data_IF_155376183179
#
_entry.id   IF_155376183179
#
_cell.length_a   1.000
_cell.length_b   1.000
_cell.length_c   1.000
_cell.angle_alpha   90.00
_cell.angle_beta   90.00
_cell.angle_gamma   90.00
#
_symmetry.space_group_name_H-M   'P 1'
#
loop_
_entity.id
_entity.type
_entity.pdbx_description
1 polymer ?
#
# COMPACT_ATOMS: atom_id res chain seq x y z
N UNK A 1 -32.88 -27.09 30.65
CA UNK A 1 -32.03 -27.88 29.49
C UNK A 1 -31.60 -26.89 28.62
N UNK A 2 -30.22 -26.91 28.86
CA UNK A 2 -29.34 -25.24 28.36
C UNK A 2 -29.23 -26.06 27.18
N UNK A 3 -29.54 -24.91 26.39
CA UNK A 3 -28.89 -25.47 24.55
C UNK A 3 -27.78 -24.83 24.56
N UNK A 4 -26.92 -25.85 24.88
CA UNK A 4 -25.75 -25.82 24.18
C UNK A 4 -25.37 -25.60 22.87
N UNK A 5 -25.35 -24.59 22.73
CA UNK A 5 -25.21 -23.99 20.92
C UNK A 5 -23.62 -24.54 20.72
N UNK A 6 -23.34 -25.45 20.28
CA UNK A 6 -22.31 -25.96 19.89
C UNK A 6 -21.41 -24.63 18.41
N UNK A 7 -20.46 -24.42 19.07
CA UNK A 7 -19.93 -23.00 18.18
C UNK A 7 -19.80 -24.47 16.83
N UNK A 8 -20.16 -23.98 15.84
CA UNK A 8 -19.93 -24.99 14.20
C UNK A 8 -18.93 -24.36 13.61
N UNK A 9 -17.63 -25.59 13.30
CA UNK A 9 -16.40 -25.65 13.21
C UNK A 9 -16.21 -25.26 12.24
N UNK A 10 -16.94 -24.34 11.03
CA UNK A 10 -16.31 -23.54 10.47
C UNK A 10 -16.25 -21.87 10.83
N UNK A 11 -17.25 -21.77 11.77
CA UNK A 11 -16.14 -19.52 12.77
C UNK A 11 -15.23 -20.33 12.80
N UNK A 12 -14.62 -21.22 13.74
CA UNK A 12 -13.36 -21.69 13.92
C UNK A 12 -12.58 -21.85 12.78
N UNK A 13 -12.55 -22.17 12.02
CA UNK A 13 -11.75 -22.25 10.96
C UNK A 13 -11.44 -20.77 10.22
N UNK A 14 -12.72 -19.92 10.54
CA UNK A 14 -12.71 -18.60 9.37
C UNK A 14 -11.96 -17.50 10.44
N UNK A 15 -12.12 -17.72 11.77
CA UNK A 15 -11.37 -16.82 12.02
C UNK A 15 -9.70 -17.21 12.65
N UNK A 16 -9.60 -18.45 12.40
CA UNK A 16 -8.26 -19.23 12.40
C UNK A 16 -7.46 -18.71 10.97
N UNK A 17 -8.38 -18.62 9.77
CA UNK A 17 -7.92 -18.15 8.50
C UNK A 17 -7.61 -16.58 8.35
N UNK A 18 -8.25 -16.09 8.88
CA UNK A 18 -8.37 -14.28 8.77
C UNK A 18 -6.89 -14.19 9.93
N UNK A 19 -6.77 -14.69 10.81
CA UNK A 19 -5.77 -14.62 11.93
C UNK A 19 -4.08 -14.94 11.73
N UNK A 20 -4.32 -16.17 10.44
CA UNK A 20 -2.91 -16.28 9.79
C UNK A 20 -2.80 -15.65 8.49
N UNK A 21 -3.48 -15.04 7.96
CA UNK A 21 -3.72 -13.69 6.80
C UNK A 21 -2.93 -12.86 7.43
N UNK A 22 -3.41 -12.09 8.17
CA UNK A 22 -3.04 -11.03 9.44
C UNK A 22 -1.46 -11.45 9.90
N UNK A 23 -1.37 -12.56 10.02
CA UNK A 23 0.53 -12.66 10.40
C UNK A 23 1.06 -12.92 9.55
N UNK A 24 0.50 -13.02 8.01
CA UNK A 24 1.12 -13.45 6.82
C UNK A 24 1.68 -11.89 6.39
N UNK A 25 0.39 -11.18 6.23
CA UNK A 25 0.87 -9.72 6.39
C UNK A 25 1.77 -8.57 6.97
N UNK A 26 1.65 -9.17 8.23
CA UNK A 26 2.76 -8.62 9.35
C UNK A 26 4.47 -8.99 8.76
N UNK A 27 4.35 -10.66 8.18
CA UNK A 27 5.81 -11.02 8.16
C UNK A 27 6.05 -10.42 6.73
N UNK A 28 5.56 -9.50 6.11
CA UNK A 28 5.64 -9.00 5.03
C UNK A 28 6.24 -7.88 4.84
N UNK A 29 6.25 -6.95 5.75
CA UNK A 29 6.65 -6.30 6.44
C UNK A 29 8.03 -6.33 6.09
N UNK A 30 8.73 -7.33 6.33
CA UNK A 30 10.26 -7.56 6.67
C UNK A 30 11.02 -7.39 5.37
N UNK A 31 10.45 -8.57 4.31
CA UNK A 31 10.86 -7.77 3.20
C UNK A 31 10.73 -6.95 1.93
N UNK A 32 9.50 -6.34 2.26
CA UNK A 32 8.75 -4.95 2.39
C UNK A 32 10.24 -3.65 2.56
N UNK A 33 10.42 -4.04 3.74
CA UNK A 33 11.72 -3.52 4.65
C UNK A 33 13.07 -3.40 3.88
N UNK A 34 13.61 -4.44 3.82
CA UNK A 34 14.38 -4.90 2.73
C UNK A 34 14.65 -4.51 1.07
N UNK A 35 13.65 -4.13 1.07
CA UNK A 35 13.77 -3.49 -0.96
C UNK A 35 13.78 -2.26 -0.51
N UNK A 36 12.37 -1.79 0.31
CA UNK A 36 12.53 -0.40 0.03
C UNK A 36 13.99 0.12 0.69
N UNK A 37 14.91 -0.41 1.58
CA UNK A 37 16.24 -0.01 2.01
C UNK A 37 17.22 0.01 0.58
N UNK A 38 17.12 -1.05 0.03
CA UNK A 38 17.86 -1.57 -1.23
C UNK A 38 17.80 0.12 -2.19
N UNK A 39 16.26 0.63 -2.53
CA UNK A 39 15.41 1.41 -3.29
C UNK A 39 16.15 2.39 -2.64
N UNK A 40 16.39 2.81 -1.23
CA UNK A 40 16.72 4.17 -0.98
C UNK A 40 18.24 4.37 -1.14
N UNK A 41 18.96 3.45 -0.69
CA UNK A 41 20.13 3.05 -1.31
C UNK A 41 20.67 4.02 -1.94
N UNK A 42 19.65 3.59 -3.84
CA UNK A 42 19.94 3.56 -5.29
C UNK A 42 19.79 5.00 -5.13
N UNK A 43 18.89 5.54 -4.21
CA UNK A 43 18.34 7.05 -4.45
C UNK A 43 19.62 7.62 -4.27
N UNK A 44 20.00 7.72 -3.13
CA UNK A 44 20.71 8.46 -2.48
C UNK A 44 22.23 8.31 -3.48
N UNK A 45 22.65 7.23 -3.87
CA UNK A 45 23.97 7.28 -4.98
C UNK A 45 23.01 7.68 -5.75
N UNK A 46 21.91 7.95 -6.98
CA UNK A 46 21.58 8.70 -7.82
C UNK A 46 21.61 10.25 -7.44
N UNK A 47 21.50 10.81 -6.36
CA UNK A 47 22.01 11.87 -5.44
C UNK A 47 22.80 12.51 -5.98
N UNK A 48 24.35 11.66 -6.22
CA UNK A 48 25.30 12.50 -5.91
C UNK A 48 25.64 12.56 -7.43
N UNK A 49 25.12 11.79 -7.96
CA UNK A 49 24.82 12.19 -9.84
C UNK A 49 23.66 13.03 -10.56
N UNK A 50 22.92 13.94 -9.64
CA UNK A 50 22.50 14.93 -9.66
C UNK A 50 20.94 14.57 -9.58
N UNK A 51 20.53 13.74 -8.89
CA UNK A 51 19.02 13.33 -9.03
C UNK A 51 18.17 14.48 -7.97
N UNK A 52 17.15 13.54 -8.29
CA UNK A 52 15.84 15.28 -7.58
C UNK A 52 15.62 14.55 -6.82
N UNK A 53 14.95 15.93 -5.98
CA UNK A 53 13.87 15.53 -4.43
C UNK A 53 12.57 14.80 -4.64
N UNK A 54 12.12 14.70 -5.83
CA UNK A 54 10.87 14.41 -6.36
C UNK A 54 11.03 12.89 -6.43
N UNK A 55 12.39 12.43 -6.65
CA UNK A 55 12.33 10.61 -6.33
C UNK A 55 12.17 9.99 -5.56
N UNK A 56 13.06 11.03 -4.43
CA UNK A 56 12.96 10.63 -2.94
C UNK A 56 11.15 10.87 -2.41
N UNK A 57 10.44 12.13 -2.57
CA UNK A 57 8.92 11.92 -2.28
C UNK A 57 8.37 10.79 -2.96
N UNK A 58 8.44 10.65 -3.90
CA UNK A 58 7.84 9.19 -4.85
C UNK A 58 7.89 7.83 -4.21
N UNK A 59 9.24 7.72 -3.87
CA UNK A 59 9.95 6.22 -3.06
C UNK A 59 9.20 6.39 -2.02
N UNK A 60 9.40 7.74 -1.21
CA UNK A 60 8.33 7.52 0.42
C UNK A 60 7.19 7.15 0.15
N UNK A 61 6.61 8.03 -0.78
CA UNK A 61 4.86 7.62 -0.74
C UNK A 61 4.72 6.45 -1.26
N UNK A 62 5.78 5.61 -2.21
CA UNK A 62 5.97 4.57 -2.51
C UNK A 62 5.43 3.16 -1.44
N UNK A 63 6.55 3.75 -0.42
CA UNK A 63 6.82 3.09 0.70
C UNK A 63 5.79 3.15 1.31
N UNK A 64 5.53 3.88 1.94
CA UNK A 64 4.36 4.01 3.16
C UNK A 64 3.30 3.42 2.75
N UNK A 65 3.15 4.01 1.36
CA UNK A 65 1.58 3.20 0.98
C UNK A 65 1.75 1.35 1.02
N UNK A 66 2.99 0.80 0.30
CA UNK A 66 2.50 -1.02 0.52
C UNK A 66 3.18 -1.11 2.06
N UNK A 67 3.62 -0.58 3.36
CA UNK A 67 3.58 -0.68 4.30
C UNK A 67 2.44 0.11 5.08
N UNK A 68 1.83 0.19 4.75
CA UNK A 68 0.36 1.30 5.77
C UNK A 68 -0.72 0.11 5.27
N UNK A 69 -0.74 -0.33 3.89
CA UNK A 69 -1.50 -1.39 3.70
C UNK A 69 -1.07 -2.70 4.60
N UNK A 70 -0.23 -3.03 4.10
CA UNK A 70 0.16 -4.61 5.31
C UNK A 70 0.07 -4.32 6.36
N UNK A 71 0.66 -3.26 7.06
CA UNK A 71 0.72 -3.07 8.76
C UNK A 71 -0.86 -3.38 9.22
N UNK A 72 -1.82 -2.19 8.39
CA UNK A 72 -3.48 -2.30 8.82
C UNK A 72 -4.24 -3.19 8.54
N UNK A 73 -3.93 -4.54 7.93
CA UNK A 73 -4.53 -4.84 7.09
C UNK A 73 -4.04 -6.12 7.82
N UNK A 74 -2.79 -6.62 8.51
CA UNK A 74 -2.18 -6.92 9.48
C UNK A 74 -3.02 -7.18 11.03
N UNK A 75 -3.03 -5.48 11.67
CA UNK A 75 -3.74 -5.37 12.57
C UNK A 75 -4.93 -5.55 12.35
N UNK A 76 -5.54 -5.57 11.58
CA UNK A 76 -7.31 -5.18 11.35
C UNK A 76 -7.46 -7.12 11.34
N UNK A 77 -6.77 -7.93 10.64
CA UNK A 77 -7.20 -9.31 10.46
C UNK A 77 -6.27 -10.08 11.57
N UNK A 78 -5.29 -9.84 12.04
CA UNK A 78 -5.39 -10.24 13.78
C UNK A 78 -6.06 -9.77 14.80
N UNK A 79 -7.05 -9.10 14.55
CA UNK A 79 -7.82 -8.19 15.65
C UNK A 79 -7.65 -7.47 16.34
N UNK A 80 -6.21 -6.77 16.21
CA UNK A 80 -5.46 -5.52 17.00
C UNK A 80 -6.65 -4.41 17.11
N UNK A 81 -7.43 -3.93 15.91
CA UNK A 81 -8.39 -2.97 15.79
C UNK A 81 -9.34 -3.33 16.08
N UNK A 82 -9.20 -2.77 17.34
CA UNK A 82 -10.72 -3.25 17.94
C UNK A 82 -11.87 -1.92 18.00
N UNK A 83 -10.89 -0.80 18.06
CA UNK A 83 -11.76 0.51 18.08
C UNK A 83 -12.37 0.96 16.77
N UNK A 84 -13.79 0.99 16.18
CA UNK A 84 -14.39 1.44 15.39
C UNK A 84 -13.82 2.26 14.78
N UNK A 85 -13.47 3.66 15.35
CA UNK A 85 -12.68 4.97 15.08
C UNK A 85 -11.12 4.73 14.49
N UNK A 86 -10.38 3.92 15.14
CA UNK A 86 -9.15 3.54 14.55
C UNK A 86 -9.31 2.62 13.22
N UNK A 87 -10.13 2.03 13.16
CA UNK A 87 -10.55 0.95 11.78
C UNK A 87 -10.91 2.23 10.50
N UNK A 88 -11.68 2.94 11.16
CA UNK A 88 -12.67 4.14 9.79
C UNK A 88 -11.37 5.01 9.62
N UNK A 89 -10.58 5.65 10.58
CA UNK A 89 -9.44 6.38 10.89
C UNK A 89 -8.31 5.87 9.60
N UNK A 90 -8.21 4.54 9.90
CA UNK A 90 -6.90 3.64 9.25
C UNK A 90 -7.26 3.43 7.66
N UNK A 91 -8.58 2.85 7.47
CA UNK A 91 -9.13 3.16 6.38
C UNK A 91 -9.13 4.18 5.09
N UNK A 92 -9.54 5.60 6.01
CA UNK A 92 -9.28 6.89 5.50
C UNK A 92 -8.15 6.90 4.79
N UNK A 93 -7.01 6.55 5.92
CA UNK A 93 -5.59 7.21 6.14
C UNK A 93 -4.50 6.58 4.61
N UNK A 94 -5.38 5.13 4.32
CA UNK A 94 -5.24 4.43 3.64
C UNK A 94 -5.55 5.23 2.03
N UNK A 95 -6.46 5.16 1.75
CA UNK A 95 -7.14 6.19 0.77
C UNK A 95 -6.58 7.40 0.54
N UNK A 96 -6.52 8.24 1.34
CA UNK A 96 -5.55 9.29 1.39
C UNK A 96 -4.21 8.92 1.05
N UNK A 97 -3.59 8.46 1.36
CA UNK A 97 -1.83 8.24 1.17
C UNK A 97 -2.29 7.34 0.07
N UNK A 98 -2.81 6.52 -0.29
CA UNK A 98 -3.25 5.96 -2.06
C UNK A 98 -3.19 7.19 -3.20
N UNK A 99 -4.14 7.97 -2.63
CA UNK A 99 -5.03 8.91 -3.74
C UNK A 99 -3.11 10.35 -3.89
N UNK A 100 -2.69 10.59 -2.66
CA UNK A 100 -1.87 11.25 -2.58
C UNK A 100 -0.59 10.36 -3.85
N UNK A 101 -0.48 9.37 -3.44
CA UNK A 101 0.60 8.60 -4.52
C UNK A 101 -0.34 8.54 -5.78
N UNK A 102 -1.00 8.62 -6.03
CA UNK A 102 -1.41 8.57 -7.28
C UNK A 102 -1.49 9.93 -8.13
N UNK A 103 -1.57 11.25 -7.17
CA UNK A 103 -0.89 12.49 -8.00
C UNK A 103 0.02 12.59 -7.86
N UNK A 104 1.23 12.15 -7.34
CA UNK A 104 2.38 12.05 -7.61
C UNK A 104 3.16 11.42 -8.85
N UNK A 105 2.06 10.78 -9.25
CA UNK A 105 2.37 9.78 -9.91
C UNK A 105 1.93 10.57 -11.57
N UNK A 106 1.22 11.04 -11.81
CA UNK A 106 0.59 12.21 -13.03
C UNK A 106 1.36 13.22 -12.85
N UNK A 107 1.97 13.77 -12.06
CA UNK A 107 3.12 14.99 -11.59
C UNK A 107 4.17 14.84 -12.42
N UNK A 108 4.92 13.25 -12.41
CA UNK A 108 5.72 13.07 -12.83
C UNK A 108 5.78 12.53 -14.27
N UNK A 109 4.62 12.47 -14.81
CA UNK A 109 4.41 12.21 -16.37
C UNK A 109 4.29 13.32 -16.96
N UNK A 110 3.52 14.54 -16.06
CA UNK A 110 3.73 15.91 -16.67
C UNK A 110 5.18 16.96 -16.58
N UNK A 111 5.69 16.46 -16.10
CA UNK A 111 7.26 16.94 -15.64
C UNK A 111 8.06 15.87 -16.99
N UNK A 112 8.36 15.10 -16.95
CA UNK A 112 8.78 14.08 -18.05
C UNK A 112 8.54 14.63 -19.53
N UNK A 113 7.56 14.56 -19.75
CA UNK A 113 6.51 14.99 -20.71
C UNK A 113 7.09 16.20 -21.16
N UNK A 114 7.64 17.67 -20.15
CA UNK A 114 7.83 19.00 -20.60
C UNK A 114 9.68 18.54 -20.52
N UNK A 115 10.19 18.12 -20.24
CA UNK A 115 11.85 17.92 -19.52
C UNK A 115 11.93 17.39 -20.79
N UNK A 116 11.95 16.47 -21.13
CA UNK A 116 12.61 15.18 -21.90
C UNK A 116 11.95 15.21 -23.44
N UNK A 117 10.97 16.31 -24.34
CA UNK A 117 10.45 16.26 -25.05
C UNK A 117 9.66 15.57 -25.44
N UNK A 118 9.21 14.78 -24.66
CA UNK A 118 9.02 13.17 -24.77
C UNK A 118 7.17 13.64 -25.50
N UNK A 119 7.19 13.14 -26.60
CA UNK A 119 5.84 12.93 -27.49
C UNK A 119 5.00 11.68 -27.37
N UNK A 120 5.17 10.89 -26.48
CA UNK A 120 4.79 9.53 -26.10
C UNK A 120 3.38 9.96 -25.43
N UNK A 121 2.67 9.04 -25.91
CA UNK A 121 1.05 8.79 -25.33
C UNK A 121 1.29 8.84 -23.73
N UNK A 122 -0.07 9.28 -23.35
CA UNK A 122 0.09 8.68 -22.00
C UNK A 122 -0.42 7.39 -21.39
N UNK A 123 -0.46 6.24 -22.20
CA UNK A 123 -0.80 5.11 -22.66
C UNK A 123 0.40 3.98 -22.04
N UNK A 124 1.44 4.60 -23.16
CA UNK A 124 2.68 4.44 -22.83
C UNK A 124 3.67 4.62 -21.85
N UNK A 125 3.58 5.97 -21.12
CA UNK A 125 3.70 5.55 -19.75
C UNK A 125 3.65 4.93 -18.63
N UNK A 126 1.97 4.76 -19.05
CA UNK A 126 1.44 3.74 -17.88
C UNK A 126 1.93 2.45 -18.41
N UNK A 127 2.57 2.30 -19.32
CA UNK A 127 3.16 0.88 -19.42
C UNK A 127 4.43 0.58 -19.00
N UNK A 128 5.58 1.67 -18.38
CA UNK A 128 6.32 1.04 -17.61
C UNK A 128 6.19 0.62 -16.43
N UNK A 129 7.03 -0.37 -16.55
CA UNK A 129 7.37 -1.49 -15.51
C UNK A 129 6.99 -0.37 -14.00
N UNK A 130 7.65 0.81 -13.49
CA UNK A 130 7.73 1.47 -12.52
C UNK A 130 6.11 2.19 -12.37
N UNK A 131 5.51 2.78 -13.31
CA UNK A 131 4.65 3.44 -13.23
C UNK A 131 3.31 2.24 -13.28
N UNK A 132 3.25 1.38 -13.60
CA UNK A 132 1.98 0.51 -13.82
C UNK A 132 2.03 -0.64 -12.38
N UNK A 133 3.34 -0.90 -11.38
CA UNK A 133 3.51 -1.24 -10.66
C UNK A 133 2.81 -0.09 -9.20
N UNK A 134 3.31 0.76 -9.51
CA UNK A 134 2.84 2.33 -8.86
C UNK A 134 1.10 2.38 -8.65
N UNK A 135 0.75 1.85 -9.54
CA UNK A 135 -0.66 1.87 -9.85
C UNK A 135 -1.62 0.83 -9.47
N UNK A 136 -0.82 -0.14 -9.52
CA UNK A 136 -1.62 -1.26 -8.94
C UNK A 136 -1.83 -1.24 -7.74
N UNK A 137 -0.91 -1.01 -7.32
CA UNK A 137 -0.75 -0.55 -5.41
C UNK A 137 -1.67 0.18 -5.16
N UNK A 138 -1.62 1.71 -5.79
CA UNK A 138 -2.44 2.82 -5.44
C UNK A 138 -3.91 2.25 -5.55
N UNK A 139 -4.43 1.20 -6.39
CA UNK A 139 -5.90 1.40 -6.58
C UNK A 139 -6.11 -0.02 -5.39
N UNK A 140 -4.89 -1.39 -5.42
CA UNK A 140 -5.49 -2.28 -4.08
C UNK A 140 -5.20 -1.00 -2.56
N UNK A 141 -4.28 0.28 -2.89
CA UNK A 141 -4.53 0.50 -1.40
C UNK A 141 -6.24 1.83 -0.85
N UNK A 142 -6.76 2.06 -2.36
CA UNK A 142 -8.19 2.59 -2.47
C UNK A 142 -8.73 1.37 -2.09
N UNK A 143 -8.95 0.14 -2.66
CA UNK A 143 -9.37 -0.89 -2.52
C UNK A 143 -10.17 -1.40 -0.68
N UNK A 144 -8.49 -1.95 -0.77
CA UNK A 144 -8.45 -2.31 0.71
C UNK A 144 -8.79 -1.28 2.09
N UNK A 145 -8.36 0.16 1.64
CA UNK A 145 -9.01 1.24 2.77
C UNK A 145 -10.30 0.82 2.43
N UNK A 146 -11.33 1.07 1.36
CA UNK A 146 -12.57 0.71 1.53
C UNK A 146 -13.17 -0.58 2.18
N UNK A 147 -12.46 -1.71 2.19
CA UNK A 147 -12.83 -3.28 2.91
C UNK A 147 -12.48 -3.05 4.43
N UNK A 148 -11.71 -1.93 4.59
CA UNK A 148 -11.01 -1.41 6.12
C UNK A 148 -12.53 -0.82 6.74
N UNK A 149 -12.86 0.44 6.06
CA UNK A 149 -14.30 1.03 6.48
C UNK A 149 -15.14 0.09 6.59
N UNK A 150 -15.66 -0.57 5.88
CA UNK A 150 -16.86 -1.44 5.52
C UNK A 150 -16.70 -2.65 6.99
N UNK A 151 -17.61 -2.52 7.67
CA UNK A 151 -17.95 -3.40 9.09
C UNK A 151 -17.97 -4.52 8.41
#
# INVERSE_FOLDING_TARGET
MDDEKLPTSSEDSKYTLEYVFGIFCLLLLLPTAILAFGEYRNIIDYFEYGGDFNDIISWILYTATIFSILFISGLKFTGNIKSNTVRVGSGIFIILLSTVNLISRISDFDEERKNLGFDDSWLEFLYWSSTHETLELVFLGIVIGFFILKR
#
